data_IF_522915044144
#
_entry.id   IF_522915044144
#
_cell.length_a   1.000
_cell.length_b   1.000
_cell.length_c   1.000
_cell.angle_alpha   90.00
_cell.angle_beta   90.00
_cell.angle_gamma   90.00
#
_symmetry.space_group_name_H-M   'P 1'
#
loop_
_entity.id
_entity.type
_entity.pdbx_description
1 polymer ?
#
# COMPACT_ATOMS: atom_id res chain seq x y z
N UNK A 1 38.63 -3.41 12.57
CA UNK A 1 37.51 -2.87 13.92
C UNK A 1 36.27 -2.87 13.49
N UNK A 2 35.84 -3.11 14.68
CA UNK A 2 34.01 -3.44 15.00
C UNK A 2 34.06 -2.67 14.01
N UNK A 3 32.54 -2.32 12.76
CA UNK A 3 32.26 -1.47 12.51
C UNK A 3 30.72 -1.25 13.01
N UNK A 4 30.47 0.32 13.40
CA UNK A 4 28.63 -0.06 14.07
C UNK A 4 27.56 0.23 12.68
N UNK A 5 26.82 -0.81 12.69
CA UNK A 5 25.65 -0.63 11.91
C UNK A 5 24.75 -0.43 12.34
N UNK A 6 23.35 0.48 11.92
CA UNK A 6 21.98 0.67 11.95
C UNK A 6 21.67 -0.29 11.00
N UNK A 7 20.81 -1.15 11.10
CA UNK A 7 20.13 -1.74 9.85
C UNK A 7 18.65 -2.03 10.20
N UNK A 8 17.78 -1.84 9.24
CA UNK A 8 16.42 -0.98 9.10
C UNK A 8 15.46 -2.44 8.06
N UNK A 9 14.51 -3.29 9.13
CA UNK A 9 13.97 -3.94 8.31
C UNK A 9 12.24 -3.71 8.33
N UNK A 10 11.90 -3.83 7.20
CA UNK A 10 10.36 -3.75 6.45
C UNK A 10 9.93 -4.89 7.09
N UNK A 11 10.14 -6.24 7.79
CA UNK A 11 9.47 -6.92 8.14
C UNK A 11 8.84 -7.09 9.69
N UNK A 12 7.68 -7.19 9.73
CA UNK A 12 7.72 -7.17 11.37
C UNK A 12 7.68 -7.98 12.30
N UNK A 13 8.37 -9.13 11.58
CA UNK A 13 8.92 -10.13 12.60
C UNK A 13 10.49 -10.44 12.06
N UNK A 14 11.14 -9.59 11.84
CA UNK A 14 12.45 -9.98 11.09
C UNK A 14 13.59 -10.74 11.64
N UNK A 15 14.28 -11.83 11.03
CA UNK A 15 14.52 -13.07 11.84
C UNK A 15 15.70 -12.59 12.73
N UNK A 16 16.46 -12.87 13.79
CA UNK A 16 17.31 -12.65 14.75
C UNK A 16 18.68 -12.55 14.32
N UNK A 17 19.84 -11.39 13.95
CA UNK A 17 21.26 -11.91 13.65
C UNK A 17 21.52 -12.87 14.73
N UNK A 18 21.53 -14.05 14.37
CA UNK A 18 22.08 -15.09 15.22
C UNK A 18 23.90 -15.22 14.79
N UNK A 19 24.56 -14.36 13.64
CA UNK A 19 25.92 -14.23 13.83
C UNK A 19 26.24 -13.35 14.99
N UNK A 20 25.43 -12.30 15.98
CA UNK A 20 26.35 -11.41 16.89
C UNK A 20 26.20 -12.44 17.71
N UNK A 21 27.78 -12.13 18.66
CA UNK A 21 27.59 -12.71 19.98
C UNK A 21 27.26 -11.67 20.85
N UNK A 22 26.52 -11.12 21.15
CA UNK A 22 25.72 -10.40 21.60
C UNK A 22 24.41 -9.99 21.08
N UNK A 23 23.07 -9.89 21.63
CA UNK A 23 21.82 -8.95 21.04
C UNK A 23 22.31 -8.00 20.92
N UNK A 24 21.58 -7.15 20.02
CA UNK A 24 22.01 -6.25 19.47
C UNK A 24 21.01 -5.31 20.08
N UNK A 25 21.15 -3.89 20.00
CA UNK A 25 20.24 -3.24 20.32
C UNK A 25 18.98 -3.09 19.10
N UNK A 26 17.81 -2.93 19.96
CA UNK A 26 16.32 -2.83 18.85
C UNK A 26 15.20 -2.16 19.30
N UNK A 27 14.86 -1.50 18.31
CA UNK A 27 13.39 -0.58 18.08
C UNK A 27 12.49 -1.04 17.51
N UNK A 28 11.26 -1.86 17.75
CA UNK A 28 10.20 -2.01 16.83
C UNK A 28 9.13 -0.34 17.01
N UNK A 29 8.01 -1.25 16.41
CA UNK A 29 6.58 -0.16 16.42
C UNK A 29 6.53 0.11 17.95
N UNK A 30 6.11 -1.16 18.33
CA UNK A 30 5.97 -0.38 20.17
C UNK A 30 6.71 0.60 20.45
N UNK A 31 7.90 0.79 20.00
CA UNK A 31 8.72 1.97 20.61
C UNK A 31 8.15 2.97 20.21
N UNK A 32 8.11 4.58 21.02
CA UNK A 32 7.49 5.74 20.65
C UNK A 32 8.75 6.27 19.93
N UNK A 33 9.57 6.22 19.75
CA UNK A 33 11.17 6.90 19.31
C UNK A 33 11.50 6.38 17.79
N UNK A 34 10.47 5.11 17.33
CA UNK A 34 11.09 4.65 16.00
C UNK A 34 10.33 5.25 14.72
N UNK A 35 9.66 5.82 14.75
CA UNK A 35 8.49 6.42 14.42
C UNK A 35 9.32 8.35 13.90
N UNK A 36 9.33 9.29 15.00
CA UNK A 36 10.38 10.26 14.83
C UNK A 36 11.39 9.79 14.58
N UNK A 37 12.43 9.07 14.88
CA UNK A 37 13.74 8.22 14.45
C UNK A 37 13.95 8.13 12.82
N UNK A 38 12.99 7.46 11.87
CA UNK A 38 12.31 7.27 11.10
C UNK A 38 12.49 8.60 9.67
N UNK A 39 11.12 9.75 10.40
CA UNK A 39 11.52 10.84 10.04
C UNK A 39 12.84 11.32 9.96
N UNK A 40 12.83 11.41 11.03
CA UNK A 40 14.37 12.05 10.75
C UNK A 40 15.40 11.37 9.76
N UNK A 41 15.81 10.06 9.94
CA UNK A 41 16.55 9.48 8.58
C UNK A 41 16.27 9.89 7.01
N UNK A 42 14.73 9.65 7.22
CA UNK A 42 13.96 10.48 5.65
C UNK A 42 14.10 11.76 5.51
N UNK A 43 14.48 12.24 6.30
CA UNK A 43 14.81 13.64 5.88
C UNK A 43 16.48 13.82 5.93
N UNK A 44 17.40 13.19 6.79
CA UNK A 44 18.58 12.84 6.27
C UNK A 44 18.69 12.62 4.54
N UNK A 45 17.71 10.92 4.52
CA UNK A 45 17.81 10.80 2.89
C UNK A 45 17.72 11.56 1.96
N UNK A 46 17.02 12.41 2.32
CA UNK A 46 16.18 13.59 1.51
C UNK A 46 17.36 15.00 1.01
N UNK A 47 18.22 15.21 2.35
CA UNK A 47 19.36 15.90 1.91
C UNK A 47 20.66 15.63 1.56
N UNK A 48 20.65 14.06 0.93
CA UNK A 48 21.71 13.37 0.17
C UNK A 48 21.37 14.00 -1.48
N UNK A 49 20.04 14.33 -1.74
CA UNK A 49 19.63 14.88 -2.86
C UNK A 49 20.35 15.84 -3.72
N UNK A 50 21.34 15.89 -4.48
CA UNK A 50 21.97 17.19 -4.85
C UNK A 50 20.82 17.87 -6.65
N UNK A 51 20.43 16.46 -6.78
CA UNK A 51 19.87 16.60 -8.83
C UNK A 51 18.45 16.43 -8.58
N UNK A 52 17.98 16.90 -8.55
CA UNK A 52 16.52 16.18 -8.55
C UNK A 52 16.42 14.27 -8.04
N UNK A 53 14.93 13.79 -8.02
CA UNK A 53 15.20 12.69 -7.29
C UNK A 53 14.89 11.33 -8.14
N UNK A 54 16.10 10.78 -8.27
CA UNK A 54 16.32 9.82 -8.62
C UNK A 54 15.07 8.35 -8.05
N UNK A 55 15.03 7.43 -9.13
CA UNK A 55 14.22 6.36 -8.92
C UNK A 55 14.96 5.25 -7.56
N UNK A 56 16.15 4.73 -7.31
CA UNK A 56 17.04 4.46 -6.14
C UNK A 56 16.81 5.28 -5.07
N UNK A 57 17.27 6.29 -5.06
CA UNK A 57 16.93 7.53 -4.12
C UNK A 57 15.05 7.82 -3.34
N UNK A 58 14.32 7.09 -4.34
CA UNK A 58 13.10 7.45 -3.91
C UNK A 58 12.21 6.10 -3.25
N UNK A 59 13.16 4.78 -3.58
CA UNK A 59 13.14 3.66 -3.44
C UNK A 59 13.94 3.44 -1.84
N UNK A 60 15.04 4.28 -1.49
CA UNK A 60 15.08 3.87 -0.24
C UNK A 60 14.08 5.29 1.09
N UNK A 61 13.72 5.59 0.55
CA UNK A 61 12.79 6.45 1.12
C UNK A 61 11.41 5.55 1.71
N UNK A 62 11.22 4.66 0.55
CA UNK A 62 9.65 4.16 0.42
C UNK A 62 10.12 2.79 1.32
N UNK A 63 11.59 2.41 1.39
CA UNK A 63 11.65 1.48 2.59
C UNK A 63 11.86 1.68 3.45
N UNK A 64 12.13 2.82 4.23
CA UNK A 64 12.67 3.74 5.14
C UNK A 64 11.22 3.85 5.73
N UNK A 65 10.25 4.54 5.08
CA UNK A 65 8.46 3.96 5.24
C UNK A 65 8.12 3.18 6.31
N UNK A 66 8.53 2.11 5.30
CA UNK A 66 8.07 0.28 5.42
C UNK A 66 8.73 0.06 6.84
N UNK A 67 9.56 0.90 7.37
CA UNK A 67 10.38 -0.09 8.56
C UNK A 67 9.79 -0.10 9.50
N UNK A 68 9.95 -1.28 10.25
CA UNK A 68 9.30 -1.93 11.24
C UNK A 68 10.19 -2.72 12.39
N UNK A 69 11.29 -2.55 12.14
CA UNK A 69 12.16 -2.95 13.32
C UNK A 69 13.47 -2.20 12.63
N UNK A 70 14.31 -1.72 14.00
CA UNK A 70 15.98 -0.96 13.63
C UNK A 70 16.49 -1.84 14.82
N UNK A 71 17.46 -2.17 13.92
CA UNK A 71 19.18 -2.91 15.08
C UNK A 71 19.68 -1.82 14.48
N UNK A 72 20.77 -1.94 15.94
CA UNK A 72 21.79 -1.07 16.28
C UNK A 72 22.65 -2.23 16.80
N UNK A 73 23.93 -2.53 16.21
CA UNK A 73 25.07 -3.35 16.45
C UNK A 73 26.67 -3.19 16.28
N UNK A 74 27.55 -3.57 16.67
CA UNK A 74 28.87 -3.71 16.10
C UNK A 74 29.14 -5.19 15.12
N UNK A 75 29.92 -4.95 13.90
CA UNK A 75 30.14 -6.35 13.36
C UNK A 75 31.30 -6.55 12.52
N UNK A 76 32.14 -7.65 12.60
CA UNK A 76 33.49 -7.57 12.54
C UNK A 76 33.60 -7.95 11.25
N UNK A 77 35.10 -7.50 10.64
CA UNK A 77 34.86 -8.04 9.03
C UNK A 77 34.99 -9.55 8.46
N UNK A 78 35.26 -10.35 9.78
CA UNK A 78 34.75 -11.70 9.30
C UNK A 78 33.40 -12.12 9.34
N UNK A 79 32.56 -11.58 9.63
CA UNK A 79 31.33 -11.90 9.75
C UNK A 79 30.49 -10.82 8.66
N UNK A 80 30.89 -10.62 7.79
CA UNK A 80 30.38 -9.51 6.77
C UNK A 80 29.24 -10.33 5.35
N UNK A 81 29.91 -11.87 5.49
CA UNK A 81 28.85 -12.61 4.86
C UNK A 81 27.73 -13.26 5.55
N UNK A 82 27.73 -13.21 6.68
CA UNK A 82 27.21 -13.59 7.76
C UNK A 82 25.79 -12.39 7.62
N UNK A 83 26.22 -11.45 7.82
CA UNK A 83 25.30 -9.74 7.75
C UNK A 83 25.00 -10.08 6.21
N UNK A 84 24.96 -10.34 5.38
CA UNK A 84 24.58 -10.18 3.84
C UNK A 84 23.28 -11.41 4.01
N UNK A 85 24.05 -12.12 4.37
CA UNK A 85 22.59 -13.51 3.99
C UNK A 85 21.71 -13.16 5.10
N UNK A 86 22.15 -12.27 6.90
CA UNK A 86 20.97 -12.51 7.71
C UNK A 86 19.89 -11.25 6.91
N UNK A 87 21.00 -9.84 6.48
CA UNK A 87 19.91 -8.76 5.85
C UNK A 87 19.43 -8.88 4.66
N UNK A 88 19.70 -9.92 3.51
CA UNK A 88 19.08 -10.27 2.70
C UNK A 88 17.52 -11.09 3.56
N UNK A 89 17.70 -12.17 4.33
CA UNK A 89 16.45 -12.59 4.98
C UNK A 89 15.84 -11.24 6.05
N UNK A 90 16.06 -10.11 6.52
CA UNK A 90 15.55 -9.39 7.12
C UNK A 90 14.89 -8.42 6.29
N UNK A 91 15.45 -8.61 5.21
CA UNK A 91 14.58 -7.46 4.28
C UNK A 91 15.80 -5.84 4.64
N UNK A 92 16.69 -5.66 4.95
CA UNK A 92 17.40 -4.58 5.73
C UNK A 92 17.95 -3.54 5.05
N UNK A 93 17.92 -1.98 5.16
CA UNK A 93 19.25 -1.39 4.93
C UNK A 93 20.06 -1.35 6.08
N UNK A 94 21.46 -1.05 5.62
CA UNK A 94 22.52 -0.41 6.82
C UNK A 94 22.48 1.20 6.51
N UNK A 95 22.63 1.61 7.56
CA UNK A 95 23.66 2.57 7.84
C UNK A 95 24.46 2.98 8.53
N UNK A 96 25.41 3.12 7.99
CA UNK A 96 26.79 3.41 8.32
C UNK A 96 27.34 4.30 8.69
N UNK A 97 28.71 4.14 9.38
CA UNK A 97 28.86 5.82 10.43
C UNK A 97 29.79 6.88 9.08
N UNK A 98 30.06 6.66 8.16
CA UNK A 98 30.40 7.36 6.79
C UNK A 98 29.45 7.91 6.38
N UNK A 99 27.90 7.75 6.97
CA UNK A 99 26.79 8.30 6.15
C UNK A 99 26.18 7.66 4.94
N UNK A 100 26.58 6.83 5.16
CA UNK A 100 25.98 6.06 3.47
C UNK A 100 24.98 4.98 4.05
N UNK A 101 23.58 4.89 3.17
CA UNK A 101 23.02 4.15 3.36
C UNK A 101 23.14 2.96 1.61
N UNK A 102 23.42 1.45 2.80
CA UNK A 102 23.80 0.29 1.65
C UNK A 102 22.85 -0.18 1.69
N UNK A 103 23.19 -1.35 1.12
CA UNK A 103 22.22 -3.04 0.90
C UNK A 103 22.95 -3.81 1.90
N UNK A 104 22.46 -5.24 1.94
CA UNK A 104 22.97 -6.12 2.96
C UNK A 104 24.51 -6.77 2.55
N UNK A 105 24.53 -5.93 1.20
CA UNK A 105 26.20 -6.67 0.76
C UNK A 105 27.30 -5.83 0.14
N UNK A 106 26.90 -4.48 0.99
CA UNK A 106 27.59 -3.32 1.43
C UNK A 106 27.74 -2.33 0.12
N UNK A 107 26.81 -2.51 -0.80
CA UNK A 107 26.48 -1.70 -1.82
C UNK A 107 25.87 -0.46 -1.29
N UNK A 108 26.73 0.89 -2.18
CA UNK A 108 25.64 1.67 -1.91
C UNK A 108 24.99 2.21 -2.34
N UNK A 109 23.50 2.90 -1.44
CA UNK A 109 22.18 2.97 -2.43
C UNK A 109 22.22 4.33 -2.28
N UNK A 110 22.95 5.64 -1.26
CA UNK A 110 22.70 6.33 -1.17
C UNK A 110 23.99 7.05 -0.04
N UNK A 111 24.58 8.26 -0.44
CA UNK A 111 25.46 9.27 0.25
C UNK A 111 25.78 10.39 0.00
N UNK A 112 26.37 11.07 0.49
CA UNK A 112 26.67 12.32 0.29
C UNK A 112 27.55 12.96 -1.04
N UNK A 113 27.39 12.14 -1.67
CA UNK A 113 28.95 12.12 -2.68
C UNK A 113 29.59 11.11 -2.26
N UNK A 114 29.88 10.79 -1.29
CA UNK A 114 31.33 9.91 -0.72
C UNK A 114 30.64 8.73 0.47
N UNK A 115 30.91 7.47 -0.08
CA UNK A 115 31.18 6.73 -0.84
C UNK A 115 30.22 6.86 -1.60
N UNK A 116 30.65 6.83 -3.47
CA UNK A 116 30.13 6.84 -4.80
C UNK A 116 29.06 5.96 -4.78
N UNK A 117 27.25 6.12 -4.96
CA UNK A 117 26.67 5.01 -5.29
C UNK A 117 26.96 4.48 -6.38
N UNK A 118 26.88 3.06 -6.04
CA UNK A 118 27.01 2.06 -7.09
C UNK A 118 26.14 1.59 -7.77
N UNK A 119 26.64 1.90 -9.03
CA UNK A 119 25.62 1.37 -10.29
C UNK A 119 25.02 0.66 -10.17
N UNK A 120 25.23 -0.62 -9.47
CA UNK A 120 24.37 -2.40 -9.63
C UNK A 120 24.08 -2.29 -8.32
N UNK A 121 24.13 -1.27 -7.07
CA UNK A 121 22.82 -1.58 -5.97
C UNK A 121 21.55 -1.42 -6.44
N UNK A 122 21.01 -2.54 -5.37
CA UNK A 122 19.63 -2.77 -5.68
C UNK A 122 19.18 -2.95 -4.21
N UNK A 123 17.44 -2.41 -3.96
CA UNK A 123 17.21 -2.48 -2.86
C UNK A 123 16.53 -4.14 -2.37
N UNK A 124 16.61 -4.26 -1.03
CA UNK A 124 15.93 -5.68 -1.06
C UNK A 124 14.49 -5.59 -1.04
N UNK A 125 14.11 -6.85 -1.53
CA UNK A 125 12.50 -6.63 -1.64
C UNK A 125 12.16 -8.85 -0.67
N UNK A 126 11.38 -8.75 0.25
CA UNK A 126 10.47 -9.95 0.35
C UNK A 126 10.71 -11.20 -1.10
N UNK A 127 11.39 -12.22 -0.98
CA UNK A 127 11.19 -13.54 -1.78
C UNK A 127 9.52 -13.41 -2.42
N UNK A 128 8.74 -13.28 -1.38
CA UNK A 128 7.44 -13.41 -2.33
C UNK A 128 7.02 -12.28 -2.74
N UNK A 129 7.27 -11.52 -2.33
CA UNK A 129 7.37 -10.22 -3.05
C UNK A 129 7.33 -10.03 -4.54
N UNK A 130 8.64 -10.54 -4.40
CA UNK A 130 9.69 -10.62 -6.19
C UNK A 130 8.87 -11.86 -6.78
N UNK A 131 8.84 -13.26 -6.31
CA UNK A 131 7.65 -13.87 -6.73
C UNK A 131 6.71 -13.68 -7.29
N UNK A 132 5.14 -12.79 -6.59
CA UNK A 132 4.36 -12.51 -7.18
C UNK A 132 4.51 -11.49 -8.39
N UNK A 133 5.51 -9.99 -8.32
CA UNK A 133 5.79 -9.23 -9.39
C UNK A 133 5.87 -9.86 -10.70
N UNK A 134 6.51 -11.54 -10.49
CA UNK A 134 6.97 -12.26 -11.65
C UNK A 134 5.75 -12.64 -12.57
N UNK A 135 4.99 -12.95 -11.58
CA UNK A 135 3.60 -13.82 -12.04
C UNK A 135 2.64 -12.66 -12.28
N UNK A 136 2.43 -11.47 -12.02
CA UNK A 136 1.94 -10.38 -12.71
C UNK A 136 2.08 -9.95 -13.77
N UNK A 137 3.47 -9.74 -14.28
CA UNK A 137 3.88 -9.70 -15.11
C UNK A 137 3.92 -10.45 -16.69
N UNK A 138 3.93 -12.18 -16.10
CA UNK A 138 3.69 -12.98 -17.10
C UNK A 138 2.44 -13.12 -17.61
N UNK A 139 1.32 -13.05 -16.69
CA UNK A 139 -0.11 -12.52 -16.86
C UNK A 139 -0.43 -11.68 -17.67
N UNK A 140 0.01 -10.72 -17.66
CA UNK A 140 -0.45 -9.06 -18.34
C UNK A 140 0.70 -9.43 -19.94
N UNK A 141 1.86 -10.01 -19.53
CA UNK A 141 2.28 -10.19 -21.05
C UNK A 141 1.71 -11.51 -22.20
N UNK A 142 1.15 -12.54 -21.67
CA UNK A 142 -0.04 -13.00 -22.19
C UNK A 142 -1.25 -12.51 -22.20
N UNK A 143 -1.42 -11.15 -22.02
CA UNK A 143 -3.07 -10.47 -22.55
C UNK A 143 -2.52 -9.58 -23.68
N UNK A 144 -0.73 -9.52 -23.51
CA UNK A 144 -0.67 -8.96 -24.72
C UNK A 144 -0.38 -7.00 -24.14
N UNK A 145 0.09 -6.62 -23.02
CA UNK A 145 0.56 -5.98 -22.33
C UNK A 145 1.93 -5.66 -21.11
N UNK A 146 2.76 -5.26 -21.17
CA UNK A 146 3.80 -5.14 -20.13
C UNK A 146 4.15 -3.37 -20.00
N UNK A 147 4.25 -3.71 -18.22
CA UNK A 147 4.48 -2.81 -17.43
C UNK A 147 6.09 -2.27 -17.69
N UNK A 148 6.66 -1.27 -17.10
CA UNK A 148 7.72 -0.75 -16.91
C UNK A 148 8.84 -2.04 -16.38
N UNK A 149 9.79 -2.68 -16.53
CA UNK A 149 10.37 -3.65 -16.11
C UNK A 149 10.82 -3.20 -14.56
N UNK A 150 11.13 -1.82 -14.21
CA UNK A 150 12.32 -0.99 -13.60
C UNK A 150 11.06 -0.74 -12.13
N UNK A 151 9.59 -1.19 -12.30
CA UNK A 151 8.53 -0.96 -11.40
C UNK A 151 8.96 -1.99 -10.19
N UNK A 152 9.32 -1.59 -9.51
CA UNK A 152 9.34 -2.24 -7.74
C UNK A 152 8.14 -3.25 -7.41
N UNK A 153 8.39 -4.43 -6.96
CA UNK A 153 7.96 -5.46 -6.07
C UNK A 153 6.68 -4.46 -4.92
N UNK A 154 5.78 -4.44 -4.98
CA UNK A 154 4.71 -4.50 -3.96
C UNK A 154 5.12 -4.77 -2.71
N UNK A 155 4.36 -4.47 -1.23
CA UNK A 155 4.72 -5.50 -0.13
C UNK A 155 5.48 -7.06 -0.22
N UNK A 156 6.21 -7.21 0.75
CA UNK A 156 5.95 -8.78 1.07
C UNK A 156 5.26 -9.52 1.91
N UNK A 157 4.60 -10.48 2.24
CA UNK A 157 3.67 -10.59 3.66
C UNK A 157 4.92 -10.69 4.56
N UNK A 158 5.64 -10.97 5.20
CA UNK A 158 6.05 -10.42 6.40
C UNK A 158 6.09 -8.61 6.86
N UNK A 159 6.10 -7.62 5.23
CA UNK A 159 5.82 -6.51 5.68
C UNK A 159 4.58 -5.56 6.08
N UNK A 160 3.51 -6.48 6.05
CA UNK A 160 1.97 -6.31 5.79
C UNK A 160 1.55 -5.81 7.20
N UNK A 161 0.80 -4.24 7.45
CA UNK A 161 -0.05 -4.29 8.34
C UNK A 161 -1.50 -4.18 7.61
N UNK A 162 -2.01 -5.15 7.89
CA UNK A 162 -3.55 -5.08 7.37
C UNK A 162 -4.35 -4.16 8.12
N UNK A 163 -5.53 -4.04 7.88
CA UNK A 163 -6.76 -3.16 8.51
C UNK A 163 -7.73 -4.14 9.21
N UNK A 164 -8.32 -4.10 10.30
CA UNK A 164 -8.75 -4.86 10.58
C UNK A 164 -10.43 -5.65 10.13
N UNK A 165 -10.99 -6.68 10.03
CA UNK A 165 -12.07 -6.58 9.13
C UNK A 165 -13.08 -6.53 9.62
N UNK A 166 -13.66 -5.66 10.55
CA UNK A 166 -14.27 -4.96 11.36
C UNK A 166 -14.33 -3.37 10.83
N UNK A 167 -13.17 -3.25 10.75
CA UNK A 167 -12.09 -1.49 9.76
C UNK A 167 -12.66 -1.85 8.74
N UNK A 168 -12.61 -2.73 7.58
CA UNK A 168 -12.74 -2.43 6.43
C UNK A 168 -14.10 -2.79 6.18
N UNK A 169 -15.35 -3.48 7.25
CA UNK A 169 -17.03 -3.50 7.12
C UNK A 169 -17.33 -2.61 7.36
N UNK A 170 -16.57 -1.53 8.23
CA UNK A 170 -17.23 -0.36 8.42
C UNK A 170 -16.75 0.68 7.10
N UNK A 171 -15.78 0.59 6.66
CA UNK A 171 -15.42 1.49 5.57
C UNK A 171 -16.09 1.19 4.34
N UNK A 172 -16.11 -0.11 3.90
CA UNK A 172 -16.94 -0.78 3.24
C UNK A 172 -18.57 -0.16 2.60
N UNK A 173 -18.97 -0.14 4.21
CA UNK A 173 -20.25 0.16 4.40
C UNK A 173 -20.79 1.87 4.04
N UNK A 174 -19.43 2.59 4.55
CA UNK A 174 -19.52 3.88 4.48
C UNK A 174 -19.04 4.78 2.75
N UNK A 175 -18.42 3.52 2.08
CA UNK A 175 -18.32 3.54 0.43
C UNK A 175 -19.55 3.62 0.11
N UNK A 176 -20.36 2.82 0.23
CA UNK A 176 -21.84 2.63 -0.02
C UNK A 176 -22.84 3.23 0.28
N UNK A 177 -22.49 4.10 1.90
CA UNK A 177 -23.73 5.36 1.88
C UNK A 177 -23.22 6.57 1.19
N UNK A 178 -22.00 6.49 0.54
CA UNK A 178 -21.93 7.90 -0.54
C UNK A 178 -22.02 7.65 -1.69
N UNK A 179 -22.28 6.35 -2.19
CA UNK A 179 -22.05 6.11 -3.29
C UNK A 179 -23.83 6.02 -3.43
N UNK A 180 -24.48 5.19 -2.92
CA UNK A 180 -25.86 5.98 -2.59
C UNK A 180 -26.52 7.21 -2.33
N UNK A 181 -26.24 8.03 -1.72
CA UNK A 181 -26.31 9.45 -1.65
C UNK A 181 -25.98 9.82 -3.26
N UNK A 182 -24.92 9.67 -3.88
CA UNK A 182 -24.51 10.32 -5.17
C UNK A 182 -25.81 9.95 -6.20
N UNK A 183 -25.65 8.30 -6.49
CA UNK A 183 -26.85 7.87 -7.19
C UNK A 183 -28.06 8.73 -7.03
N UNK A 184 -28.62 8.52 -5.98
CA UNK A 184 -30.21 9.38 -5.26
C UNK A 184 -30.06 10.78 -5.52
N UNK A 185 -29.48 11.41 -5.94
CA UNK A 185 -29.53 13.05 -6.35
C UNK A 185 -29.79 13.03 -8.15
N UNK A 186 -29.18 12.73 -8.20
CA UNK A 186 -30.12 12.04 -10.02
C UNK A 186 -31.43 11.68 -10.15
N UNK A 187 -32.07 11.04 -9.33
CA UNK A 187 -33.65 10.50 -9.42
C UNK A 187 -34.54 11.61 -7.88
N UNK A 188 -34.72 11.00 -7.08
CA UNK A 188 -35.43 11.04 -5.58
C UNK A 188 -33.83 11.41 -4.70
N UNK A 189 -33.54 12.62 -4.24
CA UNK A 189 -32.64 12.62 -2.91
C UNK A 189 -33.45 11.96 -1.85
N UNK A 190 -32.36 10.79 -1.17
CA UNK A 190 -32.06 10.34 0.08
C UNK A 190 -31.65 11.26 1.06
N UNK A 191 -32.53 11.48 2.35
CA UNK A 191 -32.12 12.08 3.11
C UNK A 191 -31.03 11.04 3.97
N UNK A 192 -30.31 12.05 4.72
CA UNK A 192 -28.69 10.99 5.87
C UNK A 192 -29.90 10.29 6.38
N UNK A 193 -31.03 10.46 7.06
CA UNK A 193 -32.01 9.69 7.97
C UNK A 193 -32.00 8.08 6.90
N UNK A 194 -32.62 8.65 6.03
CA UNK A 194 -32.87 7.13 5.42
C UNK A 194 -31.70 6.41 4.83
N UNK A 195 -30.52 7.09 4.07
CA UNK A 195 -29.26 6.48 4.57
C UNK A 195 -29.30 5.83 5.81
N UNK A 196 -28.85 6.62 6.61
CA UNK A 196 -28.69 6.26 8.39
C UNK A 196 -29.66 4.58 8.61
N UNK A 197 -30.89 4.40 8.28
CA UNK A 197 -31.64 3.55 8.41
C UNK A 197 -31.37 2.29 7.96
N UNK A 198 -30.67 2.55 6.58
CA UNK A 198 -30.10 0.86 5.87
C UNK A 198 -28.66 0.84 6.41
N UNK A 199 -27.95 1.88 6.45
CA UNK A 199 -26.49 1.78 6.34
C UNK A 199 -25.66 2.84 7.72
N UNK A 200 -26.92 2.13 8.90
CA UNK A 200 -26.05 3.16 10.14
C UNK A 200 -24.82 3.29 10.56
N UNK A 201 -24.01 1.82 10.30
CA UNK A 201 -22.54 1.86 10.49
C UNK A 201 -21.79 2.20 10.18
N UNK A 202 -21.85 2.11 8.62
CA UNK A 202 -21.35 3.15 7.62
C UNK A 202 -21.56 4.44 7.91
N UNK A 203 -22.62 5.00 7.99
CA UNK A 203 -22.52 6.78 8.38
C UNK A 203 -21.94 6.99 9.75
N UNK A 204 -21.94 5.94 10.32
CA UNK A 204 -20.98 6.50 11.78
C UNK A 204 -19.64 6.57 11.42
N UNK A 205 -19.13 6.06 10.42
CA UNK A 205 -17.54 5.41 9.92
C UNK A 205 -16.84 6.36 8.68
N UNK A 206 -18.12 7.23 7.88
CA UNK A 206 -17.44 7.65 7.46
C UNK A 206 -16.19 8.95 7.72
N UNK A 207 -15.89 9.37 6.14
CA UNK A 207 -14.46 9.97 6.22
C UNK A 207 -15.02 11.68 6.88
N UNK A 208 -14.25 12.53 7.04
CA UNK A 208 -14.50 14.14 7.29
C UNK A 208 -14.89 14.59 6.18
N UNK A 209 -14.08 14.30 4.30
CA UNK A 209 -14.65 14.63 3.67
C UNK A 209 -16.01 13.79 3.23
N UNK A 210 -16.20 12.38 3.59
CA UNK A 210 -17.57 11.84 3.00
C UNK A 210 -18.88 12.34 3.98
N UNK A 211 -18.64 12.52 5.16
CA UNK A 211 -19.46 13.22 5.81
C UNK A 211 -19.90 14.50 4.94
N UNK A 212 -19.06 15.68 5.08
CA UNK A 212 -19.18 16.85 4.37
C UNK A 212 -20.29 16.79 2.61
N UNK A 213 -19.63 15.24 2.03
CA UNK A 213 -20.48 15.43 1.02
C UNK A 213 -21.85 15.09 1.61
N UNK A 214 -22.13 14.18 2.21
CA UNK A 214 -23.63 13.30 2.86
C UNK A 214 -24.20 14.65 2.91
N UNK A 215 -24.04 15.50 4.13
CA UNK A 215 -24.59 16.66 4.62
C UNK A 215 -25.29 17.90 3.54
N UNK A 216 -24.32 17.93 2.22
CA UNK A 216 -24.08 18.94 0.99
C UNK A 216 -26.01 18.33 0.47
N UNK A 217 -26.29 19.41 0.50
CA UNK A 217 -27.81 19.62 -0.22
C UNK A 217 -27.55 19.88 -1.71
N UNK A 218 -26.44 20.58 -2.47
CA UNK A 218 -25.91 20.12 -3.60
C UNK A 218 -24.96 20.14 -3.80
N UNK A 219 -23.80 18.97 -3.99
CA UNK A 219 -22.48 19.11 -3.73
C UNK A 219 -22.24 19.38 -5.46
N UNK A 220 -20.72 20.06 -5.59
CA UNK A 220 -20.43 20.30 -6.96
C UNK A 220 -20.38 18.53 -8.13
N UNK A 221 -20.59 19.33 -8.76
CA UNK A 221 -20.45 17.93 -10.01
C UNK A 221 -19.20 16.72 -9.70
N UNK A 222 -17.66 17.38 -9.55
CA UNK A 222 -16.62 16.88 -9.32
C UNK A 222 -16.57 16.38 -8.11
N UNK A 223 -17.55 16.87 -7.16
CA UNK A 223 -17.41 15.97 -5.86
C UNK A 223 -18.51 14.82 -6.27
N UNK A 224 -19.63 15.29 -6.78
CA UNK A 224 -20.60 14.35 -7.20
C UNK A 224 -20.19 13.12 -7.48
N UNK A 225 -19.93 13.18 -9.20
CA UNK A 225 -19.01 12.03 -9.91
C UNK A 225 -17.87 11.46 -8.67
N UNK A 226 -17.52 11.86 -8.42
CA UNK A 226 -16.47 11.25 -7.43
C UNK A 226 -16.67 10.00 -6.48
N UNK A 227 -18.04 10.25 -6.17
CA UNK A 227 -18.80 9.68 -4.68
C UNK A 227 -19.14 8.58 -5.50
N UNK A 228 -19.69 8.43 -6.90
CA UNK A 228 -20.42 7.25 -7.40
C UNK A 228 -19.61 6.22 -7.61
N UNK A 229 -18.23 6.69 -8.07
CA UNK A 229 -17.42 5.99 -8.00
C UNK A 229 -16.85 4.84 -6.98
N UNK A 230 -17.75 5.43 -5.62
CA UNK A 230 -16.73 4.76 -4.51
C UNK A 230 -17.67 3.29 -4.45
N UNK A 231 -18.95 3.08 -5.34
CA UNK A 231 -18.89 1.71 -5.52
C UNK A 231 -18.45 0.85 -6.01
N UNK A 232 -17.13 1.11 -6.18
CA UNK A 232 -15.97 0.36 -7.43
C UNK A 232 -15.23 0.11 -5.88
N UNK A 233 -14.39 0.49 -5.38
CA UNK A 233 -13.85 0.70 -4.03
C UNK A 233 -14.60 -0.35 -2.40
N UNK A 234 -16.15 -0.20 -2.62
CA UNK A 234 -17.18 -0.92 -2.21
C UNK A 234 -17.11 -2.05 -2.63
N UNK A 235 -17.23 -2.70 -3.73
CA UNK A 235 -17.25 -3.68 -4.35
C UNK A 235 -15.80 -4.52 -4.31
N UNK A 236 -14.81 -3.86 -4.49
CA UNK A 236 -13.48 -4.05 -3.87
C UNK A 236 -12.96 -4.85 -2.55
N UNK A 237 -13.84 -4.09 -1.53
CA UNK A 237 -13.84 -4.19 0.00
C UNK A 237 -14.67 -5.51 0.02
N UNK A 238 -15.79 -5.26 -0.71
CA UNK A 238 -16.80 -6.83 -0.12
C UNK A 238 -16.05 -8.12 -0.82
N UNK A 239 -15.23 -7.62 -2.13
CA UNK A 239 -14.41 -8.94 -2.30
C UNK A 239 -13.93 -9.48 -1.19
N UNK A 240 -12.42 -8.53 -0.27
CA UNK A 240 -12.02 -8.91 0.49
C UNK A 240 -12.33 -9.20 1.39
N UNK A 241 -13.39 -9.38 1.96
CA UNK A 241 -14.29 -9.97 2.98
C UNK A 241 -14.86 -10.93 2.68
N UNK A 242 -14.91 -11.27 1.94
CA UNK A 242 -15.41 -12.73 0.97
C UNK A 242 -16.80 -12.78 1.06
N UNK A 243 -17.47 -11.39 0.94
CA UNK A 243 -18.77 -11.65 0.29
C UNK A 243 -19.38 -11.20 -0.58
N UNK A 244 -18.37 -10.90 -1.66
CA UNK A 244 -17.94 -11.62 -3.07
C UNK A 244 -17.23 -12.97 -3.31
N UNK A 245 -17.61 -13.56 -4.28
CA UNK A 245 -16.21 -14.59 -4.44
C UNK A 245 -15.57 -14.35 -5.55
N UNK A 246 -15.85 -13.82 -6.54
CA UNK A 246 -15.30 -13.12 -8.08
C UNK A 246 -14.66 -11.88 -7.54
N UNK A 247 -13.25 -11.43 -7.93
CA UNK A 247 -13.28 -10.07 -7.89
C UNK A 247 -12.87 -10.34 -10.04
N UNK A 248 -13.87 -9.89 -10.61
CA UNK A 248 -13.63 -9.45 -12.10
C UNK A 248 -12.49 -9.04 -12.84
N UNK A 249 -11.86 -8.96 -13.82
CA UNK A 249 -10.94 -7.69 -14.36
C UNK A 249 -11.70 -6.43 -14.17
N UNK A 250 -10.75 -5.36 -14.35
CA UNK A 250 -11.30 -4.09 -14.24
C UNK A 250 -11.18 -3.44 -15.29
N UNK A 251 -12.40 -3.85 -16.37
CA UNK A 251 -12.36 -3.96 -17.76
C UNK A 251 -14.03 -2.97 -17.98
N UNK A 252 -15.19 -3.32 -16.67
CA UNK A 252 -16.17 -2.53 -16.52
C UNK A 252 -16.65 -2.39 -15.41
N UNK A 253 -17.53 -1.47 -15.61
CA UNK A 253 -18.41 -0.85 -13.56
C UNK A 253 -18.86 -2.23 -12.94
N UNK A 254 -19.06 -2.17 -11.51
CA UNK A 254 -19.65 -3.09 -11.15
C UNK A 254 -21.13 -3.19 -11.00
N UNK A 255 -21.94 -3.80 -10.55
CA UNK A 255 -23.20 -3.55 -10.68
C UNK A 255 -23.95 -3.06 -8.81
N UNK A 256 -23.69 -1.64 -8.94
CA UNK A 256 -24.05 -0.89 -7.85
C UNK A 256 -25.10 -1.53 -7.02
N UNK A 257 -26.18 -1.65 -7.71
CA UNK A 257 -27.28 -2.55 -7.45
C UNK A 257 -27.37 -3.75 -6.19
N UNK A 258 -26.34 -4.43 -6.77
CA UNK A 258 -25.62 -5.75 -6.10
C UNK A 258 -24.94 -4.91 -4.69
N UNK A 259 -23.91 -4.26 -5.33
CA UNK A 259 -22.84 -3.51 -4.34
C UNK A 259 -23.56 -3.51 -2.97
N UNK A 260 -24.92 -2.41 -3.25
CA UNK A 260 -25.93 -1.74 -2.17
C UNK A 260 -26.56 -2.68 -1.44
N UNK A 261 -27.15 -3.53 -2.26
CA UNK A 261 -27.62 -4.52 -1.31
C UNK A 261 -26.85 -5.42 -0.57
N UNK A 262 -25.85 -6.07 -1.25
CA UNK A 262 -24.85 -6.65 -0.21
C UNK A 262 -24.33 -5.96 1.45
N UNK A 263 -23.83 -4.41 1.04
CA UNK A 263 -23.94 -3.69 2.20
C UNK A 263 -25.17 -3.37 2.77
N UNK A 264 -26.10 -3.40 2.58
CA UNK A 264 -27.40 -3.33 3.20
C UNK A 264 -27.79 -4.70 4.20
N UNK A 265 -27.48 -5.51 3.27
CA UNK A 265 -27.53 -6.74 4.35
C UNK A 265 -27.14 -7.36 5.29
N UNK A 266 -25.83 -6.39 5.48
CA UNK A 266 -24.50 -6.65 6.61
C UNK A 266 -24.39 -5.47 7.69
N UNK A 267 -25.43 -4.41 6.97
CA UNK A 267 -25.26 -3.03 7.96
C UNK A 267 -25.67 -3.30 9.31
N UNK A 268 -25.00 -4.48 10.18
CA UNK A 268 -25.35 -4.59 11.54
C UNK A 268 -24.09 -5.36 12.15
N UNK A 269 -24.38 -5.04 13.18
CA UNK A 269 -23.35 -5.15 14.57
C UNK A 269 -22.54 -6.18 14.32
N UNK A 270 -23.26 -7.75 14.46
CA UNK A 270 -22.99 -8.70 14.95
C UNK A 270 -22.63 -9.20 13.09
N UNK A 271 -22.83 -8.86 11.67
CA UNK A 271 -21.88 -9.12 10.83
C UNK A 271 -20.43 -8.73 10.52
N UNK A 272 -20.41 -7.07 11.19
CA UNK A 272 -19.70 -6.33 11.40
C UNK A 272 -18.25 -7.80 12.67
N UNK A 273 -18.98 -7.34 13.27
CA UNK A 273 -18.11 -8.58 14.32
C UNK A 273 -17.64 -10.23 13.84
N UNK A 274 -18.37 -10.30 13.11
CA UNK A 274 -18.24 -11.87 12.27
C UNK A 274 -17.51 -11.39 10.88
N UNK A 275 -17.23 -10.69 10.86
CA UNK A 275 -16.33 -10.19 9.32
C UNK A 275 -14.78 -10.57 9.24
N UNK A 276 -14.13 -11.28 8.39
CA UNK A 276 -13.28 -12.46 8.08
C UNK A 276 -12.88 -11.06 6.85
N UNK A 277 -11.19 -11.37 6.68
CA UNK A 277 -10.76 -10.92 5.34
C UNK A 277 -10.27 -12.16 4.40
N UNK A 278 -10.06 -12.04 3.62
CA UNK A 278 -9.76 -13.15 2.49
C UNK A 278 -8.23 -13.25 2.68
N UNK A 279 -7.19 -14.46 2.96
CA UNK A 279 -6.29 -14.73 2.89
C UNK A 279 -5.03 -13.97 2.71
N UNK A 280 -4.18 -13.13 3.12
CA UNK A 280 -3.20 -12.09 3.02
C UNK A 280 -2.40 -12.30 1.50
N UNK A 281 -2.32 -13.93 1.08
CA UNK A 281 -1.97 -13.84 -0.09
C UNK A 281 -2.62 -13.36 -1.59
N UNK A 282 -3.88 -13.94 -1.42
CA UNK A 282 -4.93 -13.25 -2.20
C UNK A 282 -4.86 -11.41 -2.10
N UNK A 283 -5.12 -10.98 -1.02
CA UNK A 283 -5.16 -9.28 -1.22
C UNK A 283 -3.45 -8.85 -1.89
N UNK A 284 -2.39 -9.70 -1.80
CA UNK A 284 -1.43 -9.01 -1.85
C UNK A 284 -1.48 -9.36 -3.63
N UNK A 285 -1.82 -10.36 -4.13
CA UNK A 285 -1.83 -10.96 -5.30
C UNK A 285 -2.76 -9.35 -6.22
N UNK A 286 -4.07 -9.50 -5.15
CA UNK A 286 -4.82 -8.26 -6.03
C UNK A 286 -4.11 -6.87 -6.36
N UNK A 287 -3.56 -6.74 -5.07
CA UNK A 287 -2.63 -5.40 -5.09
C UNK A 287 -1.51 -5.14 -6.17
N UNK A 288 -0.45 -5.97 -6.16
CA UNK A 288 -0.23 -6.16 -7.49
C UNK A 288 -0.11 -6.68 -8.82
N UNK A 289 -1.13 -7.04 -8.75
CA UNK A 289 -1.91 -6.85 -10.06
C UNK A 289 -2.31 -5.49 -10.26
N UNK A 290 -3.50 -4.68 -9.30
CA UNK A 290 -4.06 -3.82 -10.01
C UNK A 290 -3.00 -2.83 -10.12
N UNK A 291 -1.88 -2.64 -9.46
CA UNK A 291 -0.92 -1.80 -9.33
C UNK A 291 -0.31 -1.57 -10.60
N UNK A 292 0.16 -2.55 -11.24
CA UNK A 292 0.33 -3.09 -12.37
C UNK A 292 -0.41 -2.12 -14.12
N UNK A 293 -1.64 -2.89 -13.44
CA UNK A 293 -2.55 -2.40 -14.63
C UNK A 293 -2.61 -0.99 -14.55
N UNK A 294 -2.37 -0.15 -13.12
CA UNK A 294 -2.79 1.68 -12.64
C UNK A 294 -1.52 1.94 -13.31
N UNK A 295 -0.06 1.37 -13.29
CA UNK A 295 0.85 2.07 -14.65
C UNK A 295 0.69 2.01 -15.31
N UNK A 296 -0.31 0.88 -16.34
CA UNK A 296 -0.34 0.80 -17.86
C UNK A 296 -1.66 1.94 -18.37
N UNK A 297 -2.27 2.15 -17.28
CA UNK A 297 -3.28 3.41 -17.79
C UNK A 297 -2.86 4.68 -18.01
N UNK A 298 -1.75 4.77 -16.58
CA UNK A 298 -1.69 6.55 -16.75
C UNK A 298 -0.58 6.09 -18.02
N UNK A 299 0.20 5.41 -18.16
CA UNK A 299 1.32 5.50 -19.55
C UNK A 299 0.59 5.66 -20.43
N UNK A 300 -0.48 4.80 -20.84
CA UNK A 300 -1.40 5.18 -22.01
C UNK A 300 -1.93 6.47 -21.87
N UNK A 301 -2.41 6.94 -20.57
CA UNK A 301 -2.38 8.39 -20.63
C UNK A 301 -2.04 9.60 -21.14
N UNK A 302 -0.68 9.21 -20.66
CA UNK A 302 0.63 10.15 -20.80
C UNK A 302 1.30 10.33 -22.50
N UNK A 303 0.72 8.87 -22.96
CA UNK A 303 1.03 8.98 -24.39
C UNK A 303 -0.15 9.41 -25.27
N UNK A 304 -1.56 9.91 -24.44
CA UNK A 304 -2.59 9.91 -25.50
C UNK A 304 -2.95 9.03 -26.45
N UNK A 305 -2.92 7.74 -25.84
CA UNK A 305 -3.39 6.43 -26.37
C UNK A 305 -4.78 5.89 -25.37
N UNK A 306 -5.37 5.11 -25.80
CA UNK A 306 -6.94 4.09 -25.38
C UNK A 306 -5.84 3.28 -24.27
N UNK A 307 -6.50 3.13 -23.20
CA UNK A 307 -6.00 1.83 -21.99
C UNK A 307 -5.94 0.66 -22.42
N UNK A 308 -4.81 0.03 -22.14
CA UNK A 308 -4.63 -1.48 -23.08
C UNK A 308 -5.66 -2.51 -22.34
N UNK A 309 -5.61 -3.22 -23.09
CA UNK A 309 -6.15 -4.56 -22.76
C UNK A 309 -7.61 -4.32 -21.79
N UNK A 310 -8.61 -3.28 -22.62
CA UNK A 310 -9.85 -3.17 -22.64
C UNK A 310 -9.78 -2.57 -20.68
N UNK A 311 -9.01 -2.56 -19.81
CA UNK A 311 -8.60 -1.55 -18.67
C UNK A 311 -9.65 -0.16 -18.81
N UNK A 312 -10.93 -0.12 -17.81
CA UNK A 312 -11.32 1.15 -17.62
C UNK A 312 -10.40 1.71 -16.08
N UNK A 313 -10.25 2.94 -16.99
CA UNK A 313 -9.44 3.58 -15.45
C UNK A 313 -9.62 4.11 -14.08
N UNK A 314 -10.36 4.63 -14.16
CA UNK A 314 -11.67 4.87 -12.82
C UNK A 314 -11.69 3.93 -12.12
N UNK A 315 -12.30 2.47 -12.90
CA UNK A 315 -12.45 0.82 -11.90
C UNK A 315 -10.94 0.61 -11.38
N UNK A 316 -9.81 0.98 -12.27
CA UNK A 316 -8.11 0.57 -11.59
C UNK A 316 -8.54 1.31 -10.72
N UNK A 317 -8.39 2.48 -11.08
CA UNK A 317 -8.02 3.81 -9.80
C UNK A 317 -8.66 3.54 -8.62
N UNK A 318 -10.15 3.29 -8.53
CA UNK A 318 -10.42 2.95 -7.20
C UNK A 318 -10.37 1.59 -6.58
N UNK A 319 -9.62 0.47 -7.44
CA UNK A 319 -9.44 -0.81 -6.99
C UNK A 319 -8.14 -0.44 -6.00
N UNK A 320 -7.25 0.25 -6.60
CA UNK A 320 -5.54 0.42 -6.50
C UNK A 320 -5.69 1.49 -4.88
N UNK A 321 -6.97 2.38 -5.25
CA UNK A 321 -7.02 3.28 -4.08
C UNK A 321 -7.44 2.35 -2.61
N UNK A 322 -8.37 1.40 -2.40
CA UNK A 322 -9.11 0.85 -1.71
C UNK A 322 -8.59 -0.40 -1.73
N UNK A 323 -7.32 -0.94 -2.07
CA UNK A 323 -6.18 -1.67 -1.63
C UNK A 323 -4.81 -1.18 -1.22
N UNK A 324 -4.67 0.37 -1.17
CA UNK A 324 -3.88 0.49 -0.60
C UNK A 324 -3.65 0.98 0.78
N UNK A 325 -5.64 1.79 0.80
CA UNK A 325 -6.24 2.01 2.13
C UNK A 325 -5.95 0.47 2.91
N UNK A 326 -6.57 -0.81 2.26
CA UNK A 326 -6.77 -2.18 3.57
C UNK A 326 -5.47 -2.51 3.24
N UNK A 327 -4.24 -2.05 3.15
CA UNK A 327 -2.91 -2.49 3.23
C UNK A 327 -2.29 -1.60 3.68
N UNK A 328 -2.55 -0.76 4.60
CA UNK A 328 -2.18 0.27 5.56
C UNK A 328 -0.80 1.41 4.77
N UNK A 329 -0.92 1.33 3.12
CA UNK A 329 -0.06 2.38 2.34
C UNK A 329 0.43 4.01 3.07
N UNK A 330 1.42 3.81 3.49
CA UNK A 330 1.66 5.49 3.94
C UNK A 330 1.08 5.51 5.48
N UNK A 331 0.17 4.11 6.25
CA UNK A 331 -0.48 4.69 7.16
C UNK A 331 -2.19 5.45 7.34
N UNK A 332 -2.15 5.96 5.86
CA UNK A 332 -2.98 6.71 5.85
C UNK A 332 -4.37 6.64 5.50
N UNK A 333 -5.30 7.51 6.37
CA UNK A 333 -6.73 7.64 7.04
C UNK A 333 -7.29 7.28 5.19
N UNK A 334 -8.92 7.48 5.01
CA UNK A 334 -9.25 6.95 3.91
C UNK A 334 -9.36 8.40 2.97
N UNK A 335 -9.02 10.09 3.36
CA UNK A 335 -8.97 10.93 2.33
C UNK A 335 -7.66 11.28 2.39
N UNK A 336 -7.44 10.32 2.45
CA UNK A 336 -5.28 10.62 2.41
C UNK A 336 -4.35 9.74 1.18
N UNK A 337 -5.39 8.66 1.40
CA UNK A 337 -4.47 7.44 0.77
C UNK A 337 -4.15 8.16 -0.58
N UNK A 338 -2.67 7.72 -0.77
CA UNK A 338 -1.99 7.73 -2.20
C UNK A 338 -1.96 6.77 -3.08
N UNK A 339 -2.39 6.73 -4.85
CA UNK A 339 -1.47 5.76 -5.69
C UNK A 339 -0.84 6.36 -6.07
N UNK A 340 0.63 6.47 -5.92
CA UNK A 340 1.88 6.84 -6.76
C UNK A 340 1.98 5.41 -7.83
N UNK A 341 1.50 6.15 -9.20
CA UNK A 341 1.95 5.22 -10.04
C UNK A 341 1.88 6.09 -11.72
#
# INVERSE_FOLDING_TARGET
MPLLINAYSTLASPPPPAFLAQPPARRDRSDPELVPHLQGFVGYVMSTVEDGMDARTFGVLRHLQRVQTQFSFEVDERDFDALAAWGEAANVLCFLPDGSVRDAAGNVLASRGEPPVEADAALPYPSDARERKRRSEAELQQLGAAPPAHLPPVLGAGEVRLREADETMRRMLALCAVAVRAESLSSQPLSVEEIRAKLGPGVAALSPAERAFIAADKPDEETWANQGWRYESAALLQWALGLSDILPAPTAICDAGRVARVAINHADEAAIAGARLRPLPELLDALDAIYRRHWLVRQARLDDKPAPIGLHPSVVYERHYALNWLLRFDEQDWDEVGTPT
#
